data_IF_007031734280
#
_entry.id   IF_007031734280
#
_cell.length_a   1.000
_cell.length_b   1.000
_cell.length_c   1.000
_cell.angle_alpha   90.00
_cell.angle_beta   90.00
_cell.angle_gamma   90.00
#
_symmetry.space_group_name_H-M   'P 1'
#
loop_
_entity.id
_entity.type
_entity.pdbx_description
1 polymer ?
#
# COMPACT_ATOMS: atom_id res chain seq x y z
N UNK A 1 2.63 12.38 -14.91
CA UNK A 1 1.29 12.20 -14.37
C UNK A 1 2.29 11.24 -12.88
N UNK A 2 1.27 11.58 -11.83
CA UNK A 2 1.54 11.03 -10.50
C UNK A 2 0.38 10.60 -9.48
N UNK A 3 0.72 9.27 -8.78
CA UNK A 3 -0.36 8.92 -7.69
C UNK A 3 -0.36 9.55 -6.60
N UNK A 4 -1.39 9.39 -5.92
CA UNK A 4 -1.63 10.16 -5.17
C UNK A 4 -2.23 9.36 -3.76
N UNK A 5 -1.79 8.67 -2.93
CA UNK A 5 -2.59 8.31 -1.50
C UNK A 5 -3.55 8.99 -0.91
N UNK A 6 -5.03 9.07 -0.88
CA UNK A 6 -5.62 10.43 0.11
C UNK A 6 -5.67 9.74 1.24
N UNK A 7 -6.37 8.49 1.69
CA UNK A 7 -6.45 8.13 2.85
C UNK A 7 -6.28 6.32 2.52
N UNK A 8 -5.06 6.02 3.60
CA UNK A 8 -5.67 4.27 3.88
C UNK A 8 -5.42 3.71 5.05
N UNK A 9 -6.28 2.43 4.98
CA UNK A 9 -6.50 2.31 6.86
C UNK A 9 -5.94 0.46 6.54
N UNK A 10 -5.33 0.02 8.07
CA UNK A 10 -5.16 -0.92 7.49
C UNK A 10 -5.23 -1.65 8.94
N UNK A 11 -5.62 -3.06 9.06
CA UNK A 11 -5.84 -4.27 10.62
C UNK A 11 -4.62 -4.88 10.47
N UNK A 12 -3.68 -5.03 11.35
CA UNK A 12 -2.84 -6.25 11.38
C UNK A 12 -2.99 -7.00 11.99
N UNK A 13 -2.80 -8.75 11.66
CA UNK A 13 -2.85 -9.62 12.43
C UNK A 13 -1.64 -10.02 12.68
N UNK A 14 -1.25 -10.78 13.94
CA UNK A 14 0.25 -11.15 13.97
C UNK A 14 0.24 -12.57 14.75
N UNK A 15 1.22 -13.15 13.77
CA UNK A 15 1.47 -14.89 13.81
C UNK A 15 2.18 -15.33 14.52
N UNK A 16 1.97 -16.73 15.11
CA UNK A 16 3.38 -17.59 15.72
C UNK A 16 3.58 -17.06 17.51
N UNK A 17 4.05 -17.83 18.17
CA UNK A 17 4.55 -18.10 19.51
C UNK A 17 5.42 -16.66 19.98
N UNK A 18 6.14 -16.47 18.79
CA UNK A 18 7.25 -14.75 19.25
C UNK A 18 6.83 -13.60 18.37
N UNK A 19 5.30 -13.55 17.76
CA UNK A 19 5.00 -12.82 16.99
C UNK A 19 5.94 -11.59 15.98
N UNK A 20 6.70 -12.12 15.40
CA UNK A 20 7.38 -11.18 14.41
C UNK A 20 6.44 -10.98 13.30
N UNK A 21 5.92 -11.90 12.62
CA UNK A 21 5.34 -11.85 11.05
C UNK A 21 3.77 -11.20 11.75
N UNK A 22 3.52 -10.24 10.28
CA UNK A 22 2.11 -9.71 10.81
C UNK A 22 1.83 -9.30 9.10
N UNK A 23 0.20 -9.70 8.97
CA UNK A 23 -0.25 -9.48 7.81
C UNK A 23 -1.53 -8.47 7.96
N UNK A 24 -1.63 -7.60 6.95
CA UNK A 24 -2.31 -6.14 6.79
C UNK A 24 -2.69 -6.21 5.59
N UNK A 25 -4.33 -6.46 5.90
CA UNK A 25 -5.75 -5.95 5.01
C UNK A 25 -5.22 -4.59 4.99
N UNK A 26 -4.88 -4.24 3.62
CA UNK A 26 -5.40 -2.83 3.39
C UNK A 26 -6.42 -2.16 2.15
N UNK A 27 -6.75 -1.34 2.40
CA UNK A 27 -8.15 -0.12 2.00
C UNK A 27 -7.74 0.89 2.26
N UNK A 28 -8.14 1.85 1.10
CA UNK A 28 -7.72 3.23 0.94
C UNK A 28 -8.70 3.78 -0.11
N UNK A 29 -8.10 5.25 -0.43
CA UNK A 29 -8.94 5.78 -1.61
C UNK A 29 -7.62 6.37 -1.85
N UNK A 30 -7.35 6.50 -3.21
CA UNK A 30 -6.24 7.18 -4.01
C UNK A 30 -6.70 8.05 -5.31
N UNK A 31 -5.95 8.72 -5.59
CA UNK A 31 -6.10 9.57 -6.84
C UNK A 31 -4.83 9.52 -7.60
N UNK A 32 -5.05 9.38 -9.22
CA UNK A 32 -4.05 9.54 -9.88
C UNK A 32 -4.66 11.18 -11.20
N UNK A 33 -3.24 11.37 -11.08
CA UNK A 33 -3.27 12.76 -12.25
C UNK A 33 -3.04 12.46 -13.39
N UNK A 34 -3.49 11.98 -14.47
CA UNK A 34 -3.29 11.70 -15.86
C UNK A 34 -3.04 13.22 -16.80
N UNK A 35 -1.64 14.23 -16.61
CA UNK A 35 -1.71 14.76 -17.88
C UNK A 35 -1.39 14.94 -19.36
N UNK A 36 -2.72 14.42 -19.80
CA UNK A 36 -2.88 14.35 -20.83
C UNK A 36 -2.98 15.86 -21.78
N UNK A 37 -1.75 15.97 -22.87
CA UNK A 37 -1.53 17.54 -23.51
C UNK A 37 -2.19 18.77 -23.55
N UNK A 38 -3.30 18.29 -23.13
CA UNK A 38 -4.53 19.14 -22.97
C UNK A 38 -4.99 19.74 -22.45
N UNK A 39 -5.09 18.55 -21.54
CA UNK A 39 -6.30 18.66 -20.00
C UNK A 39 -5.95 18.02 -19.13
N UNK A 40 -5.87 18.22 -17.78
CA UNK A 40 -5.13 17.34 -16.35
C UNK A 40 -6.67 16.73 -16.16
N UNK A 41 -6.82 15.34 -15.88
CA UNK A 41 -7.58 14.87 -15.63
C UNK A 41 -6.78 14.12 -14.22
N UNK A 42 -8.08 13.86 -13.46
CA UNK A 42 -8.20 13.66 -12.28
C UNK A 42 -8.64 12.83 -12.03
N UNK A 43 -8.48 11.33 -11.36
CA UNK A 43 -9.28 10.34 -11.11
C UNK A 43 -8.93 9.95 -9.65
N UNK A 44 -10.17 9.98 -9.17
CA UNK A 44 -10.10 9.28 -7.88
C UNK A 44 -10.90 7.83 -8.08
N UNK A 45 -9.95 6.99 -7.31
CA UNK A 45 -10.56 5.67 -7.25
C UNK A 45 -10.27 4.74 -5.82
N UNK A 46 -10.24 3.74 -5.55
CA UNK A 46 -10.05 3.30 -4.10
C UNK A 46 -8.65 1.86 -4.52
N UNK A 47 -7.98 2.03 -3.28
CA UNK A 47 -6.97 0.74 -3.29
C UNK A 47 -7.46 0.00 -2.05
N UNK A 48 -7.49 -1.39 -2.41
CA UNK A 48 -7.41 -2.79 -1.69
C UNK A 48 -6.04 -3.40 -2.05
N UNK A 49 -5.96 -4.27 -0.97
CA UNK A 49 -4.39 -4.89 -1.11
C UNK A 49 -4.36 -5.99 0.45
N UNK A 50 -3.28 -6.44 0.28
CA UNK A 50 -2.67 -7.04 1.45
C UNK A 50 -1.01 -6.64 1.54
N UNK A 51 -0.79 -6.92 2.56
CA UNK A 51 0.48 -6.37 3.67
C UNK A 51 1.41 -7.73 4.62
N UNK A 52 2.35 -7.74 4.24
CA UNK A 52 3.28 -8.77 5.08
C UNK A 52 4.77 -7.63 5.84
N UNK A 53 4.65 -7.64 7.11
CA UNK A 53 5.56 -7.17 7.68
C UNK A 53 6.37 -8.53 8.75
N UNK A 54 7.48 -8.43 8.84
CA UNK A 54 8.45 -9.19 9.37
C UNK A 54 9.67 -8.94 10.36
N UNK A 55 9.25 -8.47 11.30
CA UNK A 55 10.07 -8.18 12.60
C UNK A 55 11.29 -8.93 12.99
N UNK A 56 12.82 -8.61 12.23
CA UNK A 56 13.74 -9.43 12.68
C UNK A 56 14.36 -9.37 14.48
N UNK A 57 15.31 -10.10 14.24
CA UNK A 57 15.48 -10.17 15.58
C UNK A 57 16.35 -8.74 16.07
N UNK A 58 16.49 -8.03 15.61
CA UNK A 58 17.28 -6.41 15.46
C UNK A 58 16.47 -5.88 15.05
N UNK A 59 16.66 -4.31 15.72
CA UNK A 59 15.77 -3.44 15.17
C UNK A 59 15.30 -3.09 14.02
N UNK A 60 15.22 -3.62 13.44
CA UNK A 60 14.70 -3.78 11.91
C UNK A 60 13.75 -4.77 11.65
N UNK A 61 12.85 -4.07 10.76
CA UNK A 61 11.52 -4.89 9.52
C UNK A 61 11.47 -4.30 8.19
N UNK A 62 11.54 -5.84 8.11
CA UNK A 62 10.84 -5.90 6.23
C UNK A 62 9.38 -5.84 6.07
N UNK A 63 8.54 -4.89 5.20
CA UNK A 63 7.77 -5.18 4.61
C UNK A 63 7.48 -5.75 3.24
N UNK A 64 6.46 -5.97 2.64
CA UNK A 64 6.02 -6.51 1.20
C UNK A 64 4.36 -6.26 0.95
N UNK A 65 3.85 -5.01 0.13
CA UNK A 65 2.80 -4.78 0.09
C UNK A 65 2.55 -5.08 -1.17
N UNK A 66 1.20 -5.72 -1.36
CA UNK A 66 0.67 -5.73 -2.95
C UNK A 66 -0.68 -5.21 -2.85
N UNK A 67 -1.04 -4.38 -3.61
CA UNK A 67 -2.12 -3.50 -3.34
C UNK A 67 -2.96 -3.14 -5.25
N UNK A 68 -3.84 -3.44 -5.00
CA UNK A 68 -4.76 -3.30 -6.39
C UNK A 68 -5.40 -1.75 -5.90
N UNK A 69 -5.06 -0.73 -7.31
CA UNK A 69 -5.64 0.30 -7.71
C UNK A 69 -6.27 0.62 -8.32
N UNK A 70 -7.59 0.50 -7.97
CA UNK A 70 -8.95 0.56 -8.54
C UNK A 70 -9.51 2.24 -9.32
N UNK A 71 -9.43 2.79 -10.59
CA UNK A 71 -9.61 3.78 -11.02
C UNK A 71 -10.97 3.28 -11.76
N UNK A 72 -11.47 4.18 -12.23
CA UNK A 72 -12.95 3.95 -13.29
C UNK A 72 -12.66 3.20 -14.69
N UNK A 73 -10.85 3.35 -15.03
CA UNK A 73 -11.00 2.92 -16.41
C UNK A 73 -9.73 1.63 -16.26
N UNK A 74 -9.24 1.52 -15.37
CA UNK A 74 -8.11 0.46 -15.51
C UNK A 74 -7.78 0.01 -13.83
N UNK A 75 -7.53 -0.90 -13.73
CA UNK A 75 -6.85 -1.22 -12.19
C UNK A 75 -5.22 -1.33 -12.53
N UNK A 76 -4.37 -0.59 -11.62
CA UNK A 76 -3.22 -0.44 -11.48
C UNK A 76 -2.47 -1.74 -10.28
N UNK A 77 -1.83 -2.96 -10.79
CA UNK A 77 -1.35 -3.55 -9.62
C UNK A 77 -0.29 -3.00 -9.05
N UNK A 78 0.34 -2.86 -7.71
CA UNK A 78 1.28 -2.06 -7.51
C UNK A 78 1.92 -2.91 -5.81
N UNK A 79 3.40 -3.20 -6.41
CA UNK A 79 3.94 -4.11 -5.11
C UNK A 79 4.98 -2.94 -4.57
N UNK A 80 4.87 -2.36 -3.81
CA UNK A 80 5.85 -1.74 -2.45
C UNK A 80 6.91 -2.34 -1.66
N UNK A 81 8.22 -2.38 -1.26
CA UNK A 81 8.53 -2.61 -0.43
C UNK A 81 9.05 -1.44 0.37
N UNK A 82 9.36 -1.88 1.62
CA UNK A 82 9.51 -1.48 2.74
C UNK A 82 10.51 -1.54 3.85
N UNK A 83 11.67 -0.58 4.24
CA UNK A 83 12.28 -1.38 5.38
C UNK A 83 11.93 -0.33 6.79
N UNK A 84 11.92 -0.79 7.60
CA UNK A 84 11.64 0.55 8.71
C UNK A 84 12.68 -0.24 9.61
N UNK A 85 13.60 0.73 9.95
CA UNK A 85 14.33 1.02 11.33
C UNK A 85 13.52 1.42 12.76
N UNK A 86 12.80 0.25 13.33
CA UNK A 86 12.48 0.74 14.93
C UNK A 86 13.48 1.72 15.65
N UNK A 87 13.51 2.77 16.22
CA UNK A 87 14.37 3.39 17.20
C UNK A 87 14.62 2.76 18.37
#
# INVERSE_FOLDING_TARGET
SGFINLANIGYSVAFGPERSTSLFPRVGITAVEINEHVASSFFVGFDAGVGLRHEFKSSWAGSVDYTWRHYPRFVWPMVTLGIVVSP
#
